data_IF_210371776025
#
_entry.id   IF_210371776025
#
_cell.length_a   1.000
_cell.length_b   1.000
_cell.length_c   1.000
_cell.angle_alpha   90.00
_cell.angle_beta   90.00
_cell.angle_gamma   90.00
#
_symmetry.space_group_name_H-M   'P 1'
#
loop_
_entity.id
_entity.type
_entity.pdbx_description
1 polymer ?
#
# COMPACT_ATOMS: atom_id res chain seq x y z
N UNK A 1 29.83 6.42 -0.92
CA UNK A 1 28.67 5.79 -1.06
C UNK A 1 28.26 5.42 0.50
N UNK A 2 26.91 5.80 0.53
CA UNK A 2 26.86 5.41 2.07
C UNK A 2 25.98 3.82 1.77
N UNK A 3 26.05 3.32 3.12
CA UNK A 3 25.26 1.51 2.86
C UNK A 3 24.04 1.78 2.66
N UNK A 4 23.93 0.81 2.00
CA UNK A 4 22.25 1.04 2.00
C UNK A 4 21.86 0.62 3.38
N UNK A 5 20.81 1.45 4.24
CA UNK A 5 20.78 1.11 4.91
C UNK A 5 19.48 0.45 5.41
N UNK A 6 19.47 -0.98 5.68
CA UNK A 6 18.03 -1.28 6.42
C UNK A 6 17.00 -1.50 4.89
N UNK A 7 17.36 -2.84 4.73
CA UNK A 7 16.55 -3.20 4.19
C UNK A 7 15.21 -3.43 4.81
N UNK A 8 14.10 -2.72 5.23
CA UNK A 8 12.97 -2.62 6.11
C UNK A 8 12.32 -4.25 6.54
N UNK A 9 12.68 -4.52 7.14
CA UNK A 9 12.08 -6.09 7.65
C UNK A 9 10.67 -6.09 8.30
N UNK A 10 10.04 -5.84 7.88
CA UNK A 10 8.25 -5.29 8.51
C UNK A 10 8.08 -6.78 9.11
N UNK A 11 8.53 -7.17 10.02
CA UNK A 11 8.76 -7.87 11.00
C UNK A 11 9.11 -9.08 11.19
N UNK A 12 9.94 -9.32 12.19
CA UNK A 12 10.49 -10.70 12.76
C UNK A 12 9.54 -11.09 13.80
N UNK A 13 8.09 -12.43 13.88
CA UNK A 13 8.78 -13.58 12.49
C UNK A 13 8.67 -12.91 11.26
N UNK A 14 9.35 -13.67 10.25
CA UNK A 14 9.04 -12.87 8.40
C UNK A 14 7.76 -14.28 7.84
N UNK A 15 6.74 -13.58 8.17
CA UNK A 15 5.47 -15.00 7.20
C UNK A 15 5.38 -14.57 5.90
N UNK A 16 5.51 -13.59 5.17
CA UNK A 16 5.60 -13.80 3.51
C UNK A 16 5.53 -12.42 2.94
N UNK A 17 5.86 -12.71 1.52
CA UNK A 17 6.01 -11.63 1.11
C UNK A 17 4.87 -11.42 -0.30
N UNK A 18 4.56 -10.13 -0.23
CA UNK A 18 3.36 -9.36 -1.35
C UNK A 18 4.33 -9.26 -2.32
N UNK A 19 4.13 -10.01 -2.98
CA UNK A 19 5.04 -9.67 -4.89
C UNK A 19 5.41 -8.27 -5.39
N UNK A 20 6.52 -7.94 -5.68
CA UNK A 20 6.96 -6.60 -6.34
C UNK A 20 6.61 -6.65 -7.74
N UNK A 21 5.03 -5.66 -7.61
CA UNK A 21 4.86 -5.20 -8.77
C UNK A 21 4.72 -3.41 -8.81
N UNK A 22 5.70 -2.89 -8.34
CA UNK A 22 5.60 -1.50 -8.43
C UNK A 22 4.48 -0.31 -8.44
N UNK A 23 3.57 -1.08 -8.10
CA UNK A 23 2.01 -0.49 -7.65
C UNK A 23 1.41 -0.15 -6.43
N UNK A 24 2.35 -0.51 -5.30
CA UNK A 24 2.75 -0.14 -4.20
C UNK A 24 3.66 0.80 -3.82
N UNK A 25 3.74 1.88 -4.35
CA UNK A 25 4.94 2.98 -4.48
C UNK A 25 4.68 3.74 -3.24
N UNK A 26 5.72 3.67 -2.42
CA UNK A 26 6.00 4.66 -0.48
C UNK A 26 4.48 3.90 0.45
N UNK A 27 4.81 2.65 0.47
CA UNK A 27 3.72 2.18 1.76
C UNK A 27 4.39 2.83 2.54
N UNK A 28 3.72 3.21 3.39
CA UNK A 28 3.60 4.20 4.74
C UNK A 28 2.71 3.47 6.07
N UNK A 29 1.80 2.46 5.71
CA UNK A 29 1.29 1.82 6.94
C UNK A 29 0.13 0.41 6.15
N UNK A 30 0.05 -0.73 6.56
CA UNK A 30 -0.35 -1.73 6.56
C UNK A 30 -1.35 -2.41 7.83
N UNK A 31 -2.68 -2.77 7.06
CA UNK A 31 -3.49 -3.05 8.12
C UNK A 31 -4.37 -4.66 7.37
N UNK A 32 -4.71 -5.60 8.13
CA UNK A 32 -5.15 -6.54 7.69
C UNK A 32 -6.59 -6.55 8.49
N UNK A 33 -7.38 -6.94 7.02
CA UNK A 33 -8.81 -7.13 7.40
C UNK A 33 -9.18 -8.42 7.27
N UNK A 34 -10.58 -8.52 7.51
CA UNK A 34 -11.27 -10.39 7.06
C UNK A 34 -10.93 -10.93 5.89
N UNK A 35 -11.07 -12.22 5.41
CA UNK A 35 -10.94 -13.07 4.53
C UNK A 35 -9.89 -12.57 3.49
N UNK A 36 -8.17 -12.76 4.61
CA UNK A 36 -7.18 -12.70 3.56
C UNK A 36 -7.02 -10.86 3.17
N UNK A 37 -7.44 -10.01 3.46
CA UNK A 37 -7.69 -8.71 2.67
C UNK A 37 -6.54 -8.30 3.73
N UNK A 38 -5.72 -7.29 2.73
CA UNK A 38 -4.56 -6.90 3.02
C UNK A 38 -4.48 -5.15 2.81
N UNK A 39 -5.28 -4.07 3.33
CA UNK A 39 -4.89 -2.88 2.86
C UNK A 39 -3.62 -2.08 3.16
N UNK A 40 -3.04 -1.25 1.65
CA UNK A 40 -1.84 -1.01 1.94
C UNK A 40 -1.88 0.48 2.02
N UNK A 41 -1.57 1.74 2.95
CA UNK A 41 -1.71 2.71 2.90
C UNK A 41 -0.42 3.33 1.77
N UNK A 42 -0.58 3.71 0.81
CA UNK A 42 0.71 4.55 0.08
C UNK A 42 0.66 5.99 -0.10
N UNK A 43 1.49 6.45 0.15
CA UNK A 43 2.22 8.29 -0.08
C UNK A 43 2.18 8.10 -1.10
N UNK A 44 1.47 9.26 -1.83
CA UNK A 44 1.99 9.84 -3.31
C UNK A 44 2.06 11.58 -3.24
N UNK A 45 2.54 11.82 -4.00
CA UNK A 45 2.68 13.57 -3.64
C UNK A 45 1.63 14.22 -4.15
N UNK A 46 0.45 13.57 -4.94
CA UNK A 46 -0.71 14.18 -5.08
C UNK A 46 -1.46 13.23 -4.82
N UNK A 47 -1.78 11.97 -3.92
CA UNK A 47 -3.10 11.43 -3.50
C UNK A 47 -2.39 10.11 -2.56
N UNK A 48 -3.24 10.40 -1.01
CA UNK A 48 -2.86 9.25 -0.37
C UNK A 48 -3.99 8.20 -0.52
N UNK A 49 -3.43 7.21 -1.42
CA UNK A 49 -4.68 5.96 -1.75
C UNK A 49 -4.11 4.68 -0.86
N UNK A 50 -5.04 4.21 -0.58
CA UNK A 50 -5.15 2.58 -0.01
C UNK A 50 -5.58 1.44 -0.58
N UNK A 51 -4.53 0.71 -1.11
CA UNK A 51 -4.28 0.02 -2.17
C UNK A 51 -4.72 -1.30 -1.57
N UNK A 52 -5.74 -2.35 -1.94
CA UNK A 52 -6.56 -3.32 -1.33
C UNK A 52 -5.38 -4.12 -2.54
N UNK A 53 -5.38 -5.40 -1.26
CA UNK A 53 -4.41 -6.74 -1.82
C UNK A 53 -5.45 -7.81 -1.12
N UNK A 54 -5.70 -8.99 -1.84
CA UNK A 54 -5.55 -10.27 -1.03
C UNK A 54 -4.72 -10.83 -0.36
N UNK A 55 -3.96 -11.93 0.64
CA UNK A 55 -2.72 -12.46 0.76
C UNK A 55 -2.22 -13.26 0.30
N UNK A 56 -3.20 -13.94 -0.50
CA UNK A 56 -3.11 -15.13 -1.74
C UNK A 56 -3.01 -14.54 -2.91
N UNK A 57 -3.04 -13.26 -3.53
CA UNK A 57 -3.05 -12.35 -4.27
C UNK A 57 -1.37 -12.08 -5.10
N UNK A 58 -0.61 -12.70 -4.35
CA UNK A 58 0.81 -12.86 -5.06
C UNK A 58 1.05 -13.84 -5.81
N UNK A 59 -0.41 -14.48 -6.25
CA UNK A 59 -0.19 -15.44 -7.02
C UNK A 59 -1.46 -15.80 -8.63
N UNK A 60 -2.08 -14.61 -8.26
CA UNK A 60 -2.73 -14.61 -9.38
C UNK A 60 -3.31 -12.85 -9.66
N UNK A 61 -2.62 -13.02 -11.45
CA UNK A 61 -2.93 -11.58 -11.71
C UNK A 61 -4.52 -11.32 -12.02
N UNK A 62 -5.09 -10.50 -11.20
CA UNK A 62 -6.12 -9.78 -12.19
C UNK A 62 -5.39 -8.11 -12.15
N UNK A 63 -5.80 -7.40 -13.42
CA UNK A 63 -5.25 -6.63 -14.21
C UNK A 63 -6.15 -5.51 -13.35
N UNK A 64 -7.15 -6.09 -12.50
CA UNK A 64 -7.89 -5.18 -11.94
C UNK A 64 -7.71 -4.51 -10.19
N UNK A 65 -7.53 -3.48 -10.10
CA UNK A 65 -6.03 -2.97 -9.53
C UNK A 65 -7.48 -2.05 -8.26
N UNK A 66 -7.79 -2.07 -7.35
CA UNK A 66 -8.71 -1.76 -6.58
C UNK A 66 -8.15 -0.81 -5.36
N UNK A 67 -8.56 0.00 -5.23
CA UNK A 67 -7.73 0.99 -4.42
C UNK A 67 -9.60 1.68 -3.73
N UNK A 68 -9.31 2.28 -1.92
CA UNK A 68 -10.02 3.24 -1.90
C UNK A 68 -9.36 4.37 -1.45
N UNK A 69 -10.34 5.19 -2.32
CA UNK A 69 -9.74 7.05 -2.06
C UNK A 69 -9.32 7.44 -3.62
N UNK A 70 -9.80 8.17 -3.73
CA UNK A 70 -9.22 9.12 -4.73
C UNK A 70 -8.84 11.21 -4.00
N UNK A 71 -7.87 11.76 -4.84
CA UNK A 71 -8.00 13.27 -4.84
C UNK A 71 -9.04 14.02 -4.98
N UNK A 72 -8.94 14.56 -3.42
CA UNK A 72 -10.05 16.22 -3.61
C UNK A 72 -10.53 16.03 -1.95
N UNK A 73 -11.67 16.85 -2.05
CA UNK A 73 -12.02 17.01 -0.64
C UNK A 73 -13.50 16.60 -0.41
N UNK A 74 -14.16 15.82 -1.32
CA UNK A 74 -15.12 15.66 -1.62
C UNK A 74 -15.23 13.74 -0.62
N UNK A 75 -16.64 13.28 -0.84
CA UNK A 75 -16.80 12.04 0.34
C UNK A 75 -15.84 10.84 -0.70
N UNK A 76 -15.57 10.30 0.05
CA UNK A 76 -14.25 9.08 -0.45
C UNK A 76 -13.03 9.36 -0.70
N UNK A 77 -13.11 11.19 -0.92
CA UNK A 77 -11.85 11.63 -1.45
C UNK A 77 -10.50 12.29 0.08
N UNK A 78 -9.45 12.09 -0.33
CA UNK A 78 -8.40 12.27 0.59
C UNK A 78 -7.24 13.38 0.07
N UNK A 79 -7.22 14.05 1.13
CA UNK A 79 -5.67 15.03 1.00
C UNK A 79 -4.70 15.13 1.94
N UNK A 80 -3.84 14.99 1.64
CA UNK A 80 -2.89 15.35 3.02
C UNK A 80 -2.64 16.46 3.39
N UNK A 81 -2.43 16.50 4.76
CA UNK A 81 -2.19 17.76 5.47
C UNK A 81 -0.64 18.22 5.41
N UNK A 82 0.02 19.45 5.28
CA UNK A 82 -1.20 20.62 4.19
C UNK A 82 0.13 20.95 3.30
N UNK A 83 -0.10 20.26 2.16
CA UNK A 83 -0.52 20.41 0.96
C UNK A 83 -1.07 21.70 0.49
N UNK A 84 -0.57 23.10 0.74
CA UNK A 84 -1.16 24.26 0.25
C UNK A 84 -1.64 24.44 -1.17
#
# INVERSE_FOLDING_TARGET
>A
MPRPYGLLRAGFPYLKTLGMRRISNFPIDVAFGKEGRVYILLRADNSPLIRKWHIDDAEMLTDELEAIGSNGTDEGQYTWAPSN
#
